data_IF_605733967374
#
_entry.id   IF_605733967374
#
_cell.length_a   1.000
_cell.length_b   1.000
_cell.length_c   1.000
_cell.angle_alpha   90.00
_cell.angle_beta   90.00
_cell.angle_gamma   90.00
#
_symmetry.space_group_name_H-M   'P 1'
#
loop_
_entity.id
_entity.type
_entity.pdbx_description
1 polymer ?
#
# COMPACT_ATOMS: atom_id res chain seq x y z
N UNK A 1 9.74 -18.78 30.31
CA UNK A 1 8.81 -17.20 30.44
C UNK A 1 7.45 -17.74 30.19
N UNK A 2 6.07 -17.41 30.56
CA UNK A 2 5.12 -17.74 30.30
C UNK A 2 4.76 -16.72 28.90
N UNK A 3 4.29 -17.12 28.15
CA UNK A 3 3.73 -16.36 26.92
C UNK A 3 2.58 -15.67 27.40
N UNK A 4 2.72 -14.29 27.61
CA UNK A 4 1.21 -13.31 27.59
C UNK A 4 0.85 -13.21 26.25
N UNK A 5 -0.18 -13.92 26.68
CA UNK A 5 -1.25 -13.07 25.24
C UNK A 5 -1.25 -11.84 24.92
N UNK A 6 -1.28 -11.29 24.49
CA UNK A 6 -1.27 -9.63 24.14
C UNK A 6 -2.76 -9.62 24.20
N UNK A 7 -3.52 -8.47 24.68
CA UNK A 7 -4.89 -7.98 24.52
C UNK A 7 -4.84 -8.09 23.04
N UNK A 8 -6.11 -8.14 22.65
CA UNK A 8 -6.07 -8.02 20.61
C UNK A 8 -8.00 -8.12 20.51
N UNK A 9 -7.82 -6.53 20.17
CA UNK A 9 -9.42 -6.51 19.65
C UNK A 9 -9.74 -7.17 18.88
N UNK A 10 -11.31 -7.10 18.73
CA UNK A 10 -12.00 -8.02 17.74
C UNK A 10 -12.23 -6.62 16.13
N UNK A 11 -12.41 -6.78 14.83
CA UNK A 11 -13.11 -6.47 13.95
C UNK A 11 -13.89 -6.96 13.39
N UNK A 12 -15.43 -6.09 13.86
CA UNK A 12 -16.34 -7.11 13.56
C UNK A 12 -17.37 -6.05 12.54
N UNK A 13 -18.07 -6.67 11.71
CA UNK A 13 -18.56 -6.24 10.58
C UNK A 13 -19.41 -4.97 10.80
N UNK A 14 -19.93 -5.06 12.32
CA UNK A 14 -20.68 -3.56 12.86
C UNK A 14 -19.65 -2.11 13.04
N UNK A 15 -17.86 -2.75 13.42
CA UNK A 15 -17.25 -1.69 13.67
C UNK A 15 -16.29 -1.05 12.55
N UNK A 16 -16.37 -2.01 11.37
CA UNK A 16 -15.98 -2.01 9.90
C UNK A 16 -17.04 -1.31 9.31
N UNK A 17 -18.13 -1.07 9.10
CA UNK A 17 -19.62 -0.57 8.42
C UNK A 17 -19.35 0.96 8.46
N UNK A 18 -19.00 1.97 9.07
CA UNK A 18 -18.99 2.76 9.17
C UNK A 18 -17.73 3.49 8.44
N UNK A 19 -16.58 2.63 7.67
CA UNK A 19 -15.50 3.11 7.86
C UNK A 19 -15.71 3.26 6.32
N UNK A 20 -16.78 2.21 5.88
CA UNK A 20 -16.76 2.09 4.23
C UNK A 20 -17.04 3.54 3.87
N UNK A 21 -17.94 4.38 4.83
CA UNK A 21 -19.00 5.85 4.32
C UNK A 21 -17.57 6.62 4.78
N UNK A 22 -17.14 6.88 5.02
CA UNK A 22 -15.86 7.63 6.01
C UNK A 22 -14.31 7.78 5.61
N UNK A 23 -14.20 9.37 4.53
CA UNK A 23 -13.18 9.76 3.85
C UNK A 23 -11.99 9.87 5.28
N UNK A 24 -11.60 11.35 5.21
CA UNK A 24 -10.46 12.03 5.51
C UNK A 24 -10.76 13.64 5.83
N UNK A 25 -12.00 14.33 6.70
CA UNK A 25 -12.18 15.49 7.01
C UNK A 25 -11.03 16.31 6.50
N UNK A 26 -9.96 16.39 7.40
CA UNK A 26 -9.13 17.33 7.35
C UNK A 26 -8.36 17.28 5.91
N UNK A 27 -8.20 16.53 5.29
CA UNK A 27 -7.50 16.55 3.80
C UNK A 27 -8.51 16.64 2.74
N UNK A 28 -9.91 16.46 2.72
CA UNK A 28 -11.12 16.33 2.20
C UNK A 28 -11.13 17.77 1.86
N UNK A 29 -11.21 18.54 3.54
CA UNK A 29 -11.68 20.09 3.49
C UNK A 29 -10.63 20.63 2.78
N UNK A 30 -9.67 20.34 3.16
CA UNK A 30 -8.24 21.55 2.36
C UNK A 30 -8.50 20.97 0.77
N UNK A 31 -8.52 20.13 0.17
CA UNK A 31 -8.85 19.91 -1.07
C UNK A 31 -10.22 20.72 -1.37
N UNK A 32 -11.33 20.47 -0.57
CA UNK A 32 -12.66 21.82 -1.05
C UNK A 32 -12.64 23.11 -0.91
N UNK A 33 -11.67 23.43 0.20
CA UNK A 33 -11.04 24.96 -0.16
C UNK A 33 -10.29 25.33 -1.36
N UNK A 34 -9.43 24.75 -2.17
CA UNK A 34 -8.67 24.75 -2.99
C UNK A 34 -9.38 24.42 -4.35
N UNK A 35 -10.42 24.08 -4.32
CA UNK A 35 -11.53 23.97 -5.45
C UNK A 35 -12.79 25.45 -5.29
N UNK A 36 -12.76 25.56 -4.47
CA UNK A 36 -13.89 26.56 -3.98
C UNK A 36 -12.93 28.17 -4.28
N UNK A 37 -11.87 28.16 -4.49
CA UNK A 37 -11.25 29.50 -4.27
C UNK A 37 -10.44 29.54 -6.03
N UNK A 38 -10.11 28.24 -6.46
CA UNK A 38 -9.76 28.48 -7.90
C UNK A 38 -9.98 27.36 -8.84
N UNK A 39 -11.32 26.87 -8.61
CA UNK A 39 -11.92 26.00 -9.86
C UNK A 39 -11.19 24.71 -9.46
N UNK A 40 -11.59 23.73 -10.46
CA UNK A 40 -10.92 22.60 -11.27
C UNK A 40 -9.22 22.63 -11.80
N UNK A 41 -9.42 23.79 -12.18
CA UNK A 41 -7.80 24.41 -12.03
C UNK A 41 -6.89 24.44 -10.96
N UNK A 42 -7.13 25.20 -9.95
CA UNK A 42 -6.50 24.81 -8.82
C UNK A 42 -6.39 23.67 -8.11
N UNK A 43 -7.12 23.12 -8.46
CA UNK A 43 -6.93 21.36 -8.14
C UNK A 43 -5.99 20.28 -8.89
N UNK A 44 -5.94 20.66 -9.76
CA UNK A 44 -5.25 20.30 -11.51
C UNK A 44 -3.73 20.70 -10.70
N UNK A 45 -3.43 21.90 -10.60
CA UNK A 45 -2.23 22.24 -10.15
C UNK A 45 -1.93 21.62 -9.21
N UNK A 46 -2.41 21.90 -8.07
CA UNK A 46 -2.05 21.17 -6.78
C UNK A 46 -1.93 19.40 -7.00
N UNK A 47 -2.66 18.80 -7.78
CA UNK A 47 -2.26 17.42 -7.99
C UNK A 47 -1.18 17.09 -8.91
N UNK A 48 -0.82 18.31 -9.72
CA UNK A 48 0.52 18.27 -10.57
C UNK A 48 1.94 18.38 -9.79
N UNK A 49 1.81 19.51 -8.53
CA UNK A 49 2.64 19.68 -7.65
C UNK A 49 2.46 18.23 -6.61
N UNK A 50 1.66 17.56 -6.43
CA UNK A 50 1.71 16.60 -5.07
C UNK A 50 2.08 14.98 -5.99
N UNK A 51 2.30 14.85 -7.31
CA UNK A 51 2.49 13.76 -8.01
C UNK A 51 4.03 14.22 -8.21
N UNK A 52 4.90 15.58 -8.00
CA UNK A 52 6.41 16.11 -8.34
C UNK A 52 6.79 15.14 -6.71
N UNK A 53 7.34 14.41 -7.11
CA UNK A 53 8.51 13.55 -5.94
C UNK A 53 10.03 14.10 -5.47
N UNK A 54 10.13 15.91 -6.13
CA UNK A 54 11.23 16.17 -6.05
C UNK A 54 11.46 17.35 -5.47
N UNK A 55 10.14 18.44 -5.38
CA UNK A 55 9.57 19.61 -4.59
C UNK A 55 8.94 19.19 -3.65
N UNK A 56 9.10 19.65 -2.75
CA UNK A 56 8.35 19.05 -0.90
C UNK A 56 8.04 20.82 -0.49
N UNK A 57 8.50 21.43 -1.72
CA UNK A 57 7.87 23.22 -0.93
C UNK A 57 6.61 23.61 -0.74
N UNK A 58 6.20 24.02 0.37
CA UNK A 58 4.48 24.59 0.48
C UNK A 58 4.66 25.93 0.33
N UNK A 59 5.41 26.93 0.12
CA UNK A 59 5.36 27.95 0.12
C UNK A 59 5.03 28.91 -0.99
N UNK A 60 4.80 28.32 -2.29
CA UNK A 60 3.77 28.95 -2.97
C UNK A 60 2.24 27.88 -3.34
N UNK A 61 2.11 26.71 -2.50
CA UNK A 61 0.89 26.47 -2.35
C UNK A 61 -0.67 27.72 -1.60
N UNK A 62 -1.77 27.09 -1.50
CA UNK A 62 -3.03 27.69 -1.09
C UNK A 62 -2.07 27.46 0.46
N UNK A 63 -2.85 28.87 1.16
CA UNK A 63 -2.40 29.00 2.30
C UNK A 63 -2.95 27.61 3.39
N UNK A 64 -4.43 27.04 2.71
CA UNK A 64 -5.24 25.68 3.27
C UNK A 64 -3.98 24.86 3.23
N UNK A 65 -3.49 24.29 2.28
CA UNK A 65 -2.47 23.81 2.05
C UNK A 65 -1.20 23.74 2.76
N UNK A 66 -0.77 24.80 2.88
CA UNK A 66 0.36 24.96 4.03
C UNK A 66 -0.02 24.97 5.41
N UNK A 67 -1.37 25.10 6.05
CA UNK A 67 -1.81 25.11 7.42
C UNK A 67 -2.26 23.71 7.32
N UNK A 68 -2.58 22.76 6.59
CA UNK A 68 -2.40 21.47 6.54
C UNK A 68 -1.53 20.71 6.50
N UNK A 69 -0.33 20.78 6.24
CA UNK A 69 1.08 20.22 6.50
C UNK A 69 1.52 20.90 7.72
N UNK A 70 1.71 21.91 8.27
CA UNK A 70 1.90 22.18 9.85
C UNK A 70 1.02 21.16 10.90
N UNK A 71 -0.24 21.38 10.30
CA UNK A 71 -1.44 20.64 11.68
C UNK A 71 -1.37 19.20 11.44
N UNK A 72 -1.04 18.85 10.27
CA UNK A 72 -0.99 17.10 10.01
C UNK A 72 0.37 16.57 10.20
N UNK A 73 1.26 17.28 10.45
CA UNK A 73 2.53 16.47 10.74
C UNK A 73 2.75 16.23 12.20
N UNK A 74 1.97 16.33 12.91
CA UNK A 74 2.40 15.39 14.82
C UNK A 74 1.91 14.12 14.64
N UNK A 75 3.33 13.45 15.30
CA UNK A 75 2.90 12.42 15.63
C UNK A 75 2.04 11.83 17.12
N UNK A 76 1.63 10.97 16.69
CA UNK A 76 0.33 10.32 17.33
C UNK A 76 1.46 10.36 18.81
N UNK A 77 0.51 10.13 20.01
CA UNK A 77 1.34 10.16 21.64
C UNK A 77 1.75 8.87 21.69
N UNK A 78 1.26 7.89 21.31
CA UNK A 78 1.72 6.29 21.29
C UNK A 78 3.08 5.84 20.41
N UNK A 79 3.01 7.25 19.62
CA UNK A 79 4.44 6.85 17.90
C UNK A 79 6.01 6.61 19.46
N UNK A 80 6.57 5.73 19.50
CA UNK A 80 7.84 5.10 19.79
C UNK A 80 9.03 5.47 18.75
N UNK A 81 9.83 6.67 18.93
CA UNK A 81 10.97 6.61 17.95
C UNK A 81 12.02 5.24 18.23
N UNK A 82 12.54 4.71 19.07
CA UNK A 82 13.33 3.77 19.24
C UNK A 82 12.74 2.39 18.17
N UNK A 83 10.92 2.33 18.26
CA UNK A 83 10.25 1.15 17.93
C UNK A 83 10.81 1.59 16.61
N UNK A 84 9.99 2.91 16.03
CA UNK A 84 10.71 3.20 14.18
C UNK A 84 11.67 3.06 13.83
N UNK A 85 12.84 3.50 14.76
CA UNK A 85 14.32 3.18 14.30
C UNK A 85 14.42 2.06 14.21
N UNK A 86 14.25 0.96 14.79
CA UNK A 86 14.28 -0.34 14.36
C UNK A 86 13.37 -1.09 13.29
N UNK A 87 12.38 -0.57 13.15
CA UNK A 87 11.50 -0.98 12.44
C UNK A 87 11.70 -0.29 10.63
N UNK A 88 12.78 0.85 11.03
CA UNK A 88 13.29 0.99 9.68
C UNK A 88 14.27 0.49 9.52
N UNK A 89 14.98 0.31 10.27
CA UNK A 89 16.27 -1.14 10.38
C UNK A 89 15.94 -2.37 9.28
N UNK A 90 14.67 -2.40 10.13
CA UNK A 90 14.11 -4.15 9.91
C UNK A 90 14.35 -3.76 8.17
N UNK A 91 13.43 -2.71 7.76
CA UNK A 91 13.32 -2.79 6.27
C UNK A 91 14.41 -2.29 5.66
N UNK A 92 15.23 -2.01 6.31
CA UNK A 92 16.24 -1.60 5.21
C UNK A 92 17.07 -2.78 5.17
N UNK A 93 17.26 -4.24 5.91
CA UNK A 93 18.20 -5.19 6.37
C UNK A 93 17.46 -6.57 5.24
N UNK A 94 16.03 -5.93 5.04
CA UNK A 94 15.09 -7.02 4.03
C UNK A 94 14.92 -6.12 3.26
N UNK A 95 15.14 -5.26 2.00
CA UNK A 95 14.79 -4.24 1.39
C UNK A 95 14.57 -4.84 0.04
N UNK A 96 15.31 -5.34 -0.48
CA UNK A 96 15.28 -6.88 -1.65
C UNK A 96 13.99 -7.56 -1.42
N UNK A 97 13.71 -8.54 -0.33
CA UNK A 97 13.04 -8.92 -0.13
C UNK A 97 11.16 -8.71 0.12
N UNK A 98 11.40 -7.06 0.47
CA UNK A 98 10.41 -6.69 0.94
C UNK A 98 9.66 -6.23 -0.69
N UNK A 99 10.62 -5.98 -1.84
CA UNK A 99 10.44 -5.41 -2.55
C UNK A 99 9.55 -6.51 -3.06
N UNK A 100 10.25 -7.58 -3.34
CA UNK A 100 9.63 -8.68 -4.01
C UNK A 100 8.54 -9.04 -3.27
N UNK A 101 8.36 -9.05 -2.11
CA UNK A 101 6.84 -9.20 -2.04
C UNK A 101 6.02 -8.22 -1.99
N UNK A 102 6.09 -6.92 -2.13
CA UNK A 102 5.67 -5.77 -2.61
C UNK A 102 4.59 -5.77 -3.77
N UNK A 103 5.68 -6.48 -5.12
CA UNK A 103 5.22 -6.40 -6.41
C UNK A 103 5.09 -7.51 -6.35
N UNK A 104 4.84 -9.05 -5.93
CA UNK A 104 4.22 -10.07 -6.08
C UNK A 104 3.29 -10.57 -5.28
N UNK A 105 3.05 -9.73 -3.85
CA UNK A 105 2.18 -10.39 -3.54
C UNK A 105 1.58 -9.48 -3.24
N UNK A 106 1.83 -8.24 -2.36
CA UNK A 106 0.94 -6.87 -1.73
C UNK A 106 0.48 -6.29 -2.24
N UNK A 107 0.68 -6.30 -3.84
CA UNK A 107 -0.15 -5.29 -4.96
C UNK A 107 -1.06 -6.17 -5.24
N UNK A 108 -0.93 -7.33 -5.80
CA UNK A 108 -2.09 -8.17 -6.40
C UNK A 108 -3.46 -8.49 -4.82
N UNK A 109 -2.53 -9.06 -4.10
CA UNK A 109 -3.40 -8.63 -2.45
C UNK A 109 -4.43 -7.57 -2.52
N UNK A 110 -3.79 -6.38 -2.68
CA UNK A 110 -4.38 -5.38 -2.72
C UNK A 110 -5.74 -5.36 -3.49
N UNK A 111 -5.18 -5.57 -5.11
CA UNK A 111 -6.75 -5.85 -5.86
C UNK A 111 -7.72 -6.62 -5.57
N UNK A 112 -7.51 -7.51 -4.42
CA UNK A 112 -8.94 -8.72 -4.45
C UNK A 112 -9.53 -7.60 -4.11
N UNK A 113 -9.56 -6.36 -3.38
CA UNK A 113 -10.74 -5.54 -2.67
C UNK A 113 -11.34 -4.75 -4.10
N UNK A 114 -12.38 -5.68 -4.55
CA UNK A 114 -13.14 -5.38 -5.47
C UNK A 114 -13.55 -3.85 -5.93
N UNK A 115 -13.86 -3.30 -4.58
CA UNK A 115 -14.78 -1.94 -4.62
C UNK A 115 -13.67 -0.76 -4.46
N UNK A 116 -12.86 -0.86 -3.97
CA UNK A 116 -11.19 -0.24 -3.27
C UNK A 116 -10.75 0.15 -4.82
N UNK A 117 -10.09 -1.14 -5.66
CA UNK A 117 -9.73 -1.14 -7.11
C UNK A 117 -10.09 -0.20 -7.78
N UNK A 118 -11.56 0.26 -7.97
CA UNK A 118 -12.24 0.61 -8.60
C UNK A 118 -11.96 2.07 -9.06
N UNK A 119 -11.21 2.88 -7.92
CA UNK A 119 -10.83 4.04 -7.61
C UNK A 119 -9.05 4.51 -9.29
N UNK A 120 -8.34 2.85 -8.48
CA UNK A 120 -7.07 2.87 -9.42
C UNK A 120 -7.82 2.75 -11.08
N UNK A 121 -8.98 2.05 -11.19
CA UNK A 121 -9.41 1.68 -12.35
C UNK A 121 -9.70 2.58 -13.07
N UNK A 122 -10.71 3.72 -12.38
CA UNK A 122 -11.69 4.87 -12.84
C UNK A 122 -10.45 6.14 -13.45
N UNK A 123 -9.36 5.60 -12.47
CA UNK A 123 -8.34 7.15 -13.47
C UNK A 123 -7.37 6.58 -14.11
N UNK A 124 -7.39 5.35 -14.94
CA UNK A 124 -7.12 4.81 -15.79
C UNK A 124 -5.45 5.49 -15.94
N UNK A 125 -5.00 6.21 -14.92
CA UNK A 125 -3.33 6.33 -15.00
C UNK A 125 -2.25 4.96 -14.95
N UNK A 126 -2.92 4.18 -13.62
CA UNK A 126 -2.10 2.66 -14.00
C UNK A 126 -2.54 1.78 -15.04
N UNK A 127 -3.28 2.22 -15.56
CA UNK A 127 -3.44 1.22 -16.72
C UNK A 127 -2.32 1.79 -17.96
N UNK A 128 -2.40 3.27 -18.03
CA UNK A 128 -1.63 3.55 -18.97
C UNK A 128 0.18 4.01 -19.00
N UNK A 129 0.33 3.78 -17.43
CA UNK A 129 1.63 4.06 -16.87
C UNK A 129 2.27 3.17 -15.66
N UNK A 130 1.69 1.98 -15.71
CA UNK A 130 2.20 1.31 -14.60
C UNK A 130 3.28 1.58 -14.24
N UNK A 131 4.50 0.93 -15.30
CA UNK A 131 5.89 1.20 -14.48
C UNK A 131 6.11 2.46 -13.79
N UNK A 132 5.75 3.85 -14.27
CA UNK A 132 6.03 4.84 -13.35
C UNK A 132 5.78 4.54 -12.34
N UNK A 133 4.23 4.07 -12.33
CA UNK A 133 3.14 4.40 -11.03
C UNK A 133 3.68 3.33 -9.95
N UNK A 134 4.46 2.36 -10.39
CA UNK A 134 4.95 1.12 -9.63
C UNK A 134 6.59 1.96 -8.90
N UNK A 135 7.47 2.83 -9.83
CA UNK A 135 8.30 3.70 -9.94
C UNK A 135 8.06 4.44 -8.48
N UNK A 136 7.08 5.35 -8.31
CA UNK A 136 6.74 6.67 -7.59
C UNK A 136 6.11 5.98 -6.37
N UNK A 137 5.82 4.80 -6.20
CA UNK A 137 5.17 4.11 -5.21
C UNK A 137 6.60 3.35 -4.76
N UNK A 138 7.44 2.70 -5.33
CA UNK A 138 8.81 2.44 -4.62
C UNK A 138 9.35 3.97 -4.29
N UNK A 139 9.76 4.79 -5.12
CA UNK A 139 10.02 5.99 -4.41
C UNK A 139 9.69 6.28 -2.72
N UNK A 140 8.32 6.13 -2.93
CA UNK A 140 7.44 6.47 -1.18
C UNK A 140 7.44 5.75 -0.48
N UNK A 141 8.09 4.07 -0.67
CA UNK A 141 8.21 3.18 0.42
C UNK A 141 9.95 3.45 1.12
N UNK A 142 10.55 3.71 0.15
CA UNK A 142 11.96 3.72 1.05
C UNK A 142 12.22 5.08 1.01
N UNK A 143 11.63 6.44 0.74
CA UNK A 143 11.32 7.31 1.79
C UNK A 143 11.30 7.24 3.07
N UNK A 144 9.98 6.88 3.33
CA UNK A 144 8.91 6.63 4.33
C UNK A 144 9.81 5.32 5.72
N UNK A 145 10.72 4.59 4.70
CA UNK A 145 11.37 3.80 5.59
C UNK A 145 12.63 4.50 5.97
N UNK A 146 13.49 5.19 5.34
CA UNK A 146 14.46 6.17 5.47
C UNK A 146 14.37 7.02 6.96
N UNK A 147 15.65 6.57 7.66
CA UNK A 147 15.85 7.27 8.64
C UNK A 147 16.34 8.58 8.73
N UNK A 148 17.10 8.85 7.66
CA UNK A 148 17.45 9.86 7.29
C UNK A 148 16.30 11.13 6.79
N UNK A 149 15.33 11.06 5.89
CA UNK A 149 14.19 11.65 5.72
C UNK A 149 13.40 11.94 6.86
N UNK A 150 13.24 11.17 7.60
CA UNK A 150 12.53 11.48 8.94
C UNK A 150 13.28 12.69 9.76
N UNK A 151 14.54 12.15 10.35
CA UNK A 151 15.49 13.33 10.44
C UNK A 151 14.94 14.79 9.83
N UNK A 152 14.86 14.87 8.85
CA UNK A 152 14.98 16.08 7.81
C UNK A 152 13.27 16.40 7.91
N UNK A 153 12.18 15.61 8.53
CA UNK A 153 11.10 16.02 7.97
C UNK A 153 10.14 15.39 6.71
N UNK A 154 11.47 15.28 5.56
CA UNK A 154 10.96 15.07 4.26
C UNK A 154 10.07 13.98 4.23
N UNK A 155 10.34 12.52 5.66
CA UNK A 155 9.29 11.68 5.55
C UNK A 155 7.82 11.95 5.52
N UNK A 156 7.72 12.74 6.57
CA UNK A 156 6.18 13.53 6.98
C UNK A 156 5.33 13.81 5.74
N UNK A 157 6.29 15.43 4.90
CA UNK A 157 5.89 15.28 3.74
C UNK A 157 5.69 14.86 2.68
N UNK A 158 6.42 14.09 2.26
CA UNK A 158 5.76 12.80 1.80
C UNK A 158 4.88 11.72 1.99
N UNK A 159 4.73 11.76 3.21
CA UNK A 159 2.69 10.77 3.82
C UNK A 159 1.87 11.87 3.59
N UNK A 160 2.24 13.21 3.74
CA UNK A 160 1.14 14.50 3.65
C UNK A 160 0.74 14.57 2.24
N UNK A 161 1.80 14.66 1.62
CA UNK A 161 1.37 14.79 -0.11
C UNK A 161 0.39 13.56 -0.24
N UNK A 162 1.01 12.07 0.20
CA UNK A 162 0.26 11.31 -0.63
C UNK A 162 -1.48 11.21 0.07
N UNK A 163 -1.48 11.70 1.57
CA UNK A 163 -2.79 11.80 2.01
C UNK A 163 -4.08 12.97 1.45
N UNK A 164 -2.86 14.00 0.32
CA UNK A 164 -3.82 14.80 -0.39
C UNK A 164 -4.06 14.45 -1.60
N UNK A 165 -3.12 13.41 -1.86
CA UNK A 165 -3.70 13.30 -3.37
C UNK A 165 -4.90 11.53 -2.85
N UNK A 166 -4.89 11.39 -2.24
CA UNK A 166 -6.12 10.79 -1.59
C UNK A 166 -7.54 11.43 -1.74
N UNK A 167 -7.26 12.69 -1.08
CA UNK A 167 -8.60 13.70 -0.98
C UNK A 167 -8.99 13.90 -2.13
N UNK A 168 -7.36 14.39 -2.87
CA UNK A 168 -7.85 15.16 -4.96
C UNK A 168 -8.74 13.76 -5.14
N UNK A 169 -8.49 12.80 -5.09
CA UNK A 169 -8.75 11.30 -6.13
C UNK A 169 -10.37 11.03 -5.68
N UNK A 170 -10.20 11.30 -3.96
CA UNK A 170 -12.10 11.42 -3.66
C UNK A 170 -12.79 12.09 -4.26
N UNK A 171 -12.49 13.16 -4.27
CA UNK A 171 -12.79 14.65 -5.07
C UNK A 171 -13.18 13.92 -6.47
N UNK A 172 -12.25 13.89 -7.34
CA UNK A 172 -12.75 13.73 -8.64
C UNK A 172 -13.50 12.27 -8.84
N UNK A 173 -13.07 11.33 -7.70
CA UNK A 173 -14.35 9.51 -8.12
C UNK A 173 -15.72 10.67 -8.13
N UNK A 174 -15.88 11.74 -7.18
CA UNK A 174 -17.18 11.43 -6.56
C UNK A 174 -17.56 12.73 -7.79
N UNK A 175 -16.95 13.50 -8.20
CA UNK A 175 -17.45 14.34 -9.20
C UNK A 175 -17.26 13.90 -10.30
N UNK A 176 -16.81 12.99 -10.89
CA UNK A 176 -16.70 12.31 -12.05
C UNK A 176 -18.08 11.83 -13.01
N UNK A 177 -19.09 11.30 -11.67
CA UNK A 177 -20.26 10.98 -12.06
C UNK A 177 -19.60 9.17 -12.34
N UNK A 178 -18.70 8.69 -12.39
CA UNK A 178 -17.89 7.40 -12.77
C UNK A 178 -18.19 6.15 -11.66
N UNK A 179 -18.45 7.04 -10.60
CA UNK A 179 -18.05 6.32 -9.18
C UNK A 179 -19.45 5.85 -9.14
N UNK A 180 -19.47 4.46 -8.47
CA UNK A 180 -20.81 3.67 -7.85
C UNK A 180 -20.79 3.44 -6.52
N UNK A 181 -21.77 4.32 -5.96
CA UNK A 181 -21.71 4.60 -4.55
C UNK A 181 -21.98 3.13 -3.75
N UNK A 182 -22.18 2.15 -4.44
CA UNK A 182 -22.44 0.64 -3.93
C UNK A 182 -21.22 0.80 -3.46
N UNK A 183 -20.34 0.77 -3.80
CA UNK A 183 -18.59 0.70 -3.40
C UNK A 183 -18.60 1.11 -2.28
N UNK A 184 -19.08 2.23 -1.89
CA UNK A 184 -18.54 2.98 -0.56
C UNK A 184 -18.16 4.31 -1.15
N UNK A 185 -17.91 5.14 0.09
CA UNK A 185 -17.16 5.91 -0.11
C UNK A 185 -15.46 5.48 -1.14
N UNK A 186 -15.17 6.62 -2.27
CA UNK A 186 -14.36 6.30 -2.76
C UNK A 186 -13.02 6.44 -1.02
N UNK A 187 -11.74 5.81 -1.71
CA UNK A 187 -10.74 5.72 -0.41
C UNK A 187 -11.47 6.22 0.97
N UNK A 188 -12.26 5.37 1.04
CA UNK A 188 -12.41 5.14 2.39
C UNK A 188 -11.18 4.47 3.58
N UNK A 189 -12.26 4.68 4.55
CA UNK A 189 -10.91 4.36 6.08
C UNK A 189 -10.85 3.12 6.01
N UNK A 190 -11.82 1.83 5.50
CA UNK A 190 -11.68 0.64 5.29
C UNK A 190 -10.70 0.05 4.31
N UNK A 191 -10.99 0.52 2.90
CA UNK A 191 -9.93 0.35 1.92
C UNK A 191 -8.84 0.95 2.45
N UNK A 192 -8.27 2.41 3.19
CA UNK A 192 -7.11 2.36 3.55
C UNK A 192 -6.73 1.82 4.39
N UNK A 193 -6.99 1.05 5.36
CA UNK A 193 -6.61 -0.08 6.11
C UNK A 193 -6.09 -1.15 5.53
N UNK A 194 -7.48 -1.52 4.71
CA UNK A 194 -6.87 -2.62 3.93
C UNK A 194 -5.57 -2.74 3.01
N UNK A 195 -5.29 -1.51 1.84
CA UNK A 195 -4.09 -1.09 1.92
C UNK A 195 -3.02 -1.36 2.65
N UNK A 196 -3.45 -0.49 3.96
CA UNK A 196 -1.79 -0.14 4.97
C UNK A 196 -1.59 -1.26 4.92
N UNK A 197 -2.35 -2.68 5.74
CA UNK A 197 -2.01 -3.79 5.86
C UNK A 197 -1.17 -4.74 4.89
N UNK A 198 -1.24 -4.15 3.52
CA UNK A 198 -0.31 -5.42 2.31
C UNK A 198 0.87 -4.24 2.66
N UNK A 199 0.94 -2.81 3.07
CA UNK A 199 2.70 -2.75 3.50
C UNK A 199 3.18 -3.01 4.93
N UNK A 200 2.24 -4.23 5.48
CA UNK A 200 3.17 -4.33 7.18
C UNK A 200 2.88 -5.60 6.94
N UNK A 201 1.80 -6.26 7.64
CA UNK A 201 1.25 -7.62 7.99
C UNK A 201 1.39 -8.38 6.92
N UNK A 202 1.05 -7.94 5.38
CA UNK A 202 1.00 -8.76 4.00
C UNK A 202 2.81 -9.16 4.15
N UNK A 203 3.23 -8.15 4.42
CA UNK A 203 4.96 -8.17 3.97
C UNK A 203 5.81 -8.84 4.66
N UNK A 204 5.13 -9.37 6.05
CA UNK A 204 5.15 -9.77 7.09
C UNK A 204 5.51 -11.49 6.81
N UNK A 205 3.61 -11.68 6.03
CA UNK A 205 3.65 -13.32 5.68
C UNK A 205 4.41 -13.36 4.28
N UNK A 206 5.05 -12.24 3.68
CA UNK A 206 5.85 -13.07 2.10
C UNK A 206 7.13 -13.35 2.53
N UNK A 207 7.43 -12.42 4.22
CA UNK A 207 9.05 -12.88 4.13
C UNK A 207 9.07 -14.33 5.05
N UNK A 208 8.11 -14.85 5.85
CA UNK A 208 7.78 -15.63 6.10
C UNK A 208 7.34 -17.04 4.85
N UNK A 209 6.35 -16.89 3.70
CA UNK A 209 6.77 -17.74 2.98
C UNK A 209 8.22 -17.77 2.58
N UNK A 210 8.94 -17.12 1.71
CA UNK A 210 10.47 -17.03 1.50
C UNK A 210 11.43 -17.56 2.50
N UNK A 211 10.71 -17.75 3.76
CA UNK A 211 11.34 -18.46 4.77
C UNK A 211 12.30 -18.26 5.19
N UNK A 212 12.44 -16.59 5.51
CA UNK A 212 12.78 -15.90 6.38
C UNK A 212 12.19 -15.68 7.79
N UNK A 213 13.65 -16.28 8.53
CA UNK A 213 12.90 -16.22 10.06
C UNK A 213 13.66 -15.30 11.10
N UNK A 214 12.32 -14.27 11.13
CA UNK A 214 12.52 -13.15 12.12
C UNK A 214 11.59 -12.94 13.37
N UNK A 215 12.67 -12.09 14.37
CA UNK A 215 11.46 -12.30 16.05
C UNK A 215 10.77 -11.67 15.77
N UNK A 216 9.81 -12.42 16.56
CA UNK A 216 8.66 -10.84 17.04
C UNK A 216 9.06 -9.78 17.23
N UNK A 217 9.99 -9.66 18.21
CA UNK A 217 10.04 -7.89 18.27
C UNK A 217 10.10 -7.28 16.90
N UNK A 218 10.82 -7.62 16.17
CA UNK A 218 11.00 -7.38 14.44
C UNK A 218 10.20 -7.00 13.99
N UNK A 219 8.79 -7.95 13.95
CA UNK A 219 8.09 -7.97 13.21
C UNK A 219 7.07 -7.05 14.21
N UNK A 220 6.83 -6.74 14.75
CA UNK A 220 6.44 -5.58 16.06
C UNK A 220 6.64 -4.28 15.56
N UNK A 221 7.64 -4.01 15.55
CA UNK A 221 8.49 -2.87 15.41
C UNK A 221 8.58 -2.16 14.07
N UNK A 222 8.67 -3.23 13.24
CA UNK A 222 8.01 -2.87 11.75
C UNK A 222 6.58 -2.95 11.83
N UNK A 223 5.77 -3.29 12.07
CA UNK A 223 4.07 -2.71 12.48
C UNK A 223 3.94 -1.44 12.68
N UNK A 224 4.64 -1.30 13.86
CA UNK A 224 4.57 -0.05 14.76
C UNK A 224 5.15 0.89 14.00
N UNK A 225 6.21 0.99 12.96
CA UNK A 225 6.71 2.18 12.27
C UNK A 225 5.31 2.44 11.38
N UNK A 226 5.31 0.97 10.64
CA UNK A 226 4.33 1.39 9.75
C UNK A 226 2.39 1.73 9.86
N UNK A 227 2.57 1.67 11.20
CA UNK A 227 1.42 1.66 11.84
C UNK A 227 1.27 3.84 12.35
N UNK A 228 2.58 4.22 12.61
CA UNK A 228 3.10 5.87 12.33
C UNK A 228 2.86 5.95 10.64
N UNK A 229 3.02 5.91 10.28
CA UNK A 229 3.67 5.94 8.35
C UNK A 229 1.96 6.50 8.60
N UNK A 230 0.92 5.11 8.70
CA UNK A 230 -0.51 4.91 8.53
C UNK A 230 -1.35 5.85 8.93
N UNK A 231 -1.36 6.38 10.42
CA UNK A 231 -1.62 7.21 11.03
C UNK A 231 -1.73 8.75 10.39
N UNK A 232 0.09 9.07 10.15
CA UNK A 232 0.10 10.19 9.28
C UNK A 232 -1.05 10.30 8.02
N UNK A 233 -0.77 9.43 7.30
CA UNK A 233 -1.56 9.15 6.31
C UNK A 233 -3.14 9.33 6.02
N UNK A 234 -3.25 9.20 7.13
CA UNK A 234 -4.73 10.04 7.68
C UNK A 234 -6.15 8.24 7.65
N UNK A 235 -5.21 7.46 8.53
CA UNK A 235 -6.08 6.53 9.15
C UNK A 235 -6.78 6.19 10.27
N UNK A 236 -7.70 5.91 10.38
CA UNK A 236 -8.46 5.86 11.73
C UNK A 236 -7.90 4.87 12.78
N UNK A 237 -7.44 5.65 14.06
CA UNK A 237 -6.95 4.96 14.99
C UNK A 237 -7.05 3.81 15.76
N UNK A 238 -8.73 3.69 15.60
CA UNK A 238 -9.05 2.35 15.64
C UNK A 238 -9.04 1.13 14.72
N UNK A 239 -8.48 1.37 13.62
CA UNK A 239 -8.00 0.61 12.31
C UNK A 239 -6.66 -0.26 12.42
N UNK A 240 -5.71 1.02 13.14
CA UNK A 240 -4.21 0.61 12.88
C UNK A 240 -3.91 -0.35 14.52
N UNK A 241 -3.86 -1.96 13.44
CA UNK A 241 -3.67 -3.05 14.51
C UNK A 241 -2.61 -2.78 15.48
N UNK A 242 -2.30 -3.08 16.59
CA UNK A 242 -1.75 -3.16 17.77
C UNK A 242 -0.50 -3.99 18.08
N UNK A 243 -0.78 -4.85 17.44
CA UNK A 243 -0.45 -6.35 17.11
C UNK A 243 -0.46 -7.06 16.12
N UNK A 244 0.56 -8.08 15.59
CA UNK A 244 0.11 -9.07 14.74
C UNK A 244 -1.45 -9.77 14.57
N UNK A 245 -1.39 -10.32 15.68
CA UNK A 245 -2.41 -11.03 15.63
C UNK A 245 -3.79 -9.96 15.67
N UNK A 246 -3.58 -8.66 15.96
CA UNK A 246 -4.92 -7.58 15.14
C UNK A 246 -5.14 -7.81 14.38
N UNK A 247 -3.60 -7.41 13.67
CA UNK A 247 -3.61 -7.51 11.88
C UNK A 247 -4.09 -8.28 11.32
N UNK A 248 -3.35 -9.70 11.81
CA UNK A 248 -4.29 -11.08 11.42
C UNK A 248 -5.71 -10.71 11.10
N UNK A 249 -6.16 -10.65 12.60
CA UNK A 249 -8.21 -10.33 12.59
C UNK A 249 -8.31 -9.01 11.54
N UNK A 250 -7.84 -8.39 11.49
CA UNK A 250 -8.07 -6.87 10.59
C UNK A 250 -8.34 -7.74 8.75
N UNK A 251 -7.12 -7.65 8.50
CA UNK A 251 -6.54 -8.66 7.48
C UNK A 251 -7.91 -9.49 6.97
N UNK A 252 -8.49 -10.67 7.49
CA UNK A 252 -9.17 -11.23 7.73
C UNK A 252 -10.71 -10.83 7.53
N UNK A 253 -10.76 -10.03 8.29
CA UNK A 253 -12.15 -9.44 8.31
C UNK A 253 -12.29 -8.66 7.22
N UNK A 254 -11.39 -7.52 6.53
CA UNK A 254 -11.72 -6.48 5.64
C UNK A 254 -11.38 -7.95 4.24
N UNK A 255 -10.79 -8.79 4.56
CA UNK A 255 -10.87 -9.74 2.94
C UNK A 255 -12.12 -10.60 2.93
N UNK A 256 -12.75 -10.87 4.04
CA UNK A 256 -14.24 -11.46 3.99
C UNK A 256 -15.02 -11.03 3.47
N UNK A 257 -15.06 -9.44 3.41
CA UNK A 257 -16.30 -7.97 3.25
C UNK A 257 -15.81 -7.68 1.77
N UNK A 258 -14.23 -7.51 1.03
CA UNK A 258 -14.25 -6.92 0.30
C UNK A 258 -13.55 -7.63 -0.85
N UNK A 259 -13.01 -8.74 -0.33
CA UNK A 259 -12.41 -9.63 -1.61
C UNK A 259 -13.65 -10.68 -2.42
N UNK A 260 -13.11 -9.93 -3.68
CA UNK A 260 -13.91 -10.48 -4.84
C UNK A 260 -13.12 -10.43 -6.01
N UNK A 261 -13.49 -11.50 -6.97
CA UNK A 261 -13.08 -11.29 -8.48
C UNK A 261 -13.76 -10.11 -8.78
N UNK A 262 -13.17 -8.85 -9.56
CA UNK A 262 -13.88 -7.73 -10.77
C UNK A 262 -12.72 -7.52 -11.40
N UNK A 263 -13.44 -6.98 -12.75
CA UNK A 263 -12.89 -5.95 -13.63
C UNK A 263 -11.44 -5.45 -13.58
N UNK A 264 -11.67 -4.49 -12.63
CA UNK A 264 -10.58 -3.89 -11.84
C UNK A 264 -9.55 -4.11 -11.26
N UNK A 265 -9.46 -5.03 -10.17
CA UNK A 265 -8.51 -6.05 -9.92
C UNK A 265 -8.18 -6.98 -11.27
N UNK A 266 -8.45 -7.66 -12.00
CA UNK A 266 -8.02 -8.96 -13.13
C UNK A 266 -7.21 -7.46 -14.24
N UNK A 267 -7.84 -6.28 -14.69
CA UNK A 267 -6.84 -5.91 -15.22
C UNK A 267 -6.08 -5.25 -14.75
N UNK A 268 -5.88 -4.54 -13.32
CA UNK A 268 -4.51 -3.79 -12.83
C UNK A 268 -3.59 -5.02 -12.70
N UNK A 269 -3.76 -6.12 -11.90
CA UNK A 269 -3.21 -7.60 -12.27
C UNK A 269 -2.36 -7.97 -13.62
N UNK A 270 -2.66 -7.66 -14.76
CA UNK A 270 -2.69 -7.92 -15.83
C UNK A 270 -2.24 -6.84 -16.24
N UNK A 271 -2.18 -5.63 -15.54
CA UNK A 271 -0.80 -4.53 -16.29
C UNK A 271 0.06 -4.57 -15.24
N UNK A 272 0.30 -4.82 -14.30
CA UNK A 272 1.63 -5.60 -13.20
C UNK A 272 2.46 -6.52 -13.58
N UNK A 273 1.37 -7.72 -13.68
CA UNK A 273 2.52 -8.64 -14.35
C UNK A 273 3.05 -8.54 -15.54
N UNK A 274 2.61 -7.59 -16.29
CA UNK A 274 3.02 -7.45 -17.66
C UNK A 274 4.42 -6.21 -17.43
N UNK A 275 4.05 -5.25 -16.70
CA UNK A 275 4.86 -4.30 -16.40
C UNK A 275 6.18 -4.86 -15.66
N UNK A 276 5.99 -5.86 -14.55
CA UNK A 276 6.96 -6.90 -13.96
C UNK A 276 7.63 -7.30 -15.16
N UNK A 277 7.08 -8.50 -15.87
CA UNK A 277 7.70 -9.33 -17.45
C UNK A 277 8.92 -8.79 -17.87
N UNK A 278 8.42 -7.29 -18.33
CA UNK A 278 9.10 -6.29 -19.38
C UNK A 278 10.17 -6.05 -18.59
N UNK A 279 10.21 -5.80 -17.53
CA UNK A 279 11.73 -5.10 -16.61
C UNK A 279 12.14 -5.76 -16.48
N UNK A 280 12.00 -7.34 -16.09
CA UNK A 280 12.77 -8.47 -16.04
C UNK A 280 13.55 -8.61 -17.13
N UNK A 281 12.91 -8.85 -18.52
CA UNK A 281 13.03 -8.87 -19.77
C UNK A 281 14.34 -8.10 -20.17
N UNK A 282 14.29 -6.78 -19.60
CA UNK A 282 15.52 -6.03 -20.41
C UNK A 282 16.55 -6.30 -19.43
N UNK A 283 16.57 -7.20 -18.31
CA UNK A 283 18.11 -7.54 -17.51
C UNK A 283 18.19 -9.43 -17.88
N UNK A 284 17.24 -9.88 -17.85
CA UNK A 284 17.74 -11.54 -18.54
C UNK A 284 17.05 -11.77 -19.69
N UNK A 285 18.33 -12.61 -20.50
CA UNK A 285 17.97 -13.45 -21.56
C UNK A 285 17.07 -14.41 -21.30
N UNK A 286 15.99 -14.40 -21.87
CA UNK A 286 15.09 -15.60 -22.29
C UNK A 286 13.43 -15.25 -23.06
N UNK A 287 12.67 -15.90 -23.87
CA UNK A 287 12.03 -16.06 -24.01
C UNK A 287 10.40 -15.50 -23.46
N UNK A 288 10.21 -13.65 -24.02
CA UNK A 288 8.93 -13.22 -23.37
C UNK A 288 8.09 -13.91 -22.60
N UNK A 289 7.39 -15.02 -22.88
CA UNK A 289 6.44 -16.32 -22.37
C UNK A 289 7.24 -16.77 -21.46
N UNK A 290 8.25 -17.06 -21.05
CA UNK A 290 8.54 -17.82 -20.48
C UNK A 290 8.83 -16.56 -19.08
N UNK A 291 9.32 -15.82 -19.22
CA UNK A 291 9.62 -14.70 -17.98
C UNK A 291 8.25 -14.44 -17.81
N UNK A 292 7.34 -14.14 -18.78
CA UNK A 292 5.79 -13.86 -18.01
C UNK A 292 5.31 -14.95 -16.94
N UNK A 293 5.60 -16.35 -17.22
CA UNK A 293 5.19 -17.19 -16.93
C UNK A 293 5.66 -17.34 -15.47
N UNK A 294 6.90 -16.73 -15.34
CA UNK A 294 7.57 -17.26 -13.90
C UNK A 294 7.06 -15.80 -12.92
N UNK A 295 6.70 -15.01 -13.53
CA UNK A 295 6.08 -13.47 -12.83
C UNK A 295 4.60 -13.98 -12.00
N UNK A 296 3.61 -14.96 -13.61
CA UNK A 296 2.58 -15.48 -12.84
C UNK A 296 3.02 -16.61 -11.46
N UNK A 297 3.92 -17.62 -12.15
CA UNK A 297 4.27 -18.49 -10.85
C UNK A 297 4.30 -17.82 -9.30
N UNK A 298 5.18 -16.67 -9.56
CA UNK A 298 5.73 -15.99 -8.16
C UNK A 298 4.57 -15.61 -7.57
N UNK A 299 3.98 -14.75 -8.34
CA UNK A 299 1.97 -14.47 -7.64
C UNK A 299 1.33 -15.09 -7.08
N UNK A 300 1.40 -16.10 -8.09
CA UNK A 300 0.51 -17.86 -7.65
C UNK A 300 1.60 -18.56 -6.22
N UNK A 301 2.73 -18.02 -6.31
CA UNK A 301 3.00 -18.98 -4.70
C UNK A 301 2.04 -18.19 -3.73
N UNK A 302 2.82 -16.83 -3.69
CA UNK A 302 2.26 -15.89 -2.78
C UNK A 302 0.55 -16.17 -2.72
N UNK A 303 0.07 -15.74 -3.27
CA UNK A 303 -1.12 -15.10 -3.14
C UNK A 303 -2.20 -17.07 -2.88
N UNK A 304 -1.64 -18.12 -3.16
CA UNK A 304 -2.64 -19.13 -3.38
C UNK A 304 -3.28 -19.01 -4.79
N UNK A 305 -3.85 -20.48 -5.26
CA UNK A 305 -4.71 -20.55 -6.55
C UNK A 305 -5.98 -19.72 -5.69
N UNK A 306 -7.07 -20.13 -4.97
CA UNK A 306 -7.98 -19.14 -4.89
C UNK A 306 -7.84 -17.90 -4.99
N UNK A 307 -6.94 -16.92 -4.62
CA UNK A 307 -7.01 -16.14 -5.14
C UNK A 307 -6.06 -15.08 -6.31
N UNK A 308 -5.76 -15.93 -6.76
CA UNK A 308 -4.88 -15.78 -7.85
C UNK A 308 -5.92 -16.25 -9.28
N UNK A 309 -6.85 -17.27 -9.43
CA UNK A 309 -8.16 -17.58 -9.99
C UNK A 309 -8.82 -16.33 -10.17
N UNK A 310 -9.27 -15.40 -9.26
CA UNK A 310 -10.01 -14.55 -8.63
C UNK A 310 -9.74 -13.41 -9.63
N UNK A 311 -8.17 -13.24 -9.94
CA UNK A 311 -7.25 -12.00 -10.85
C UNK A 311 -6.94 -12.59 -12.04
N UNK A 312 -7.70 -14.20 -12.24
CA UNK A 312 -7.33 -13.82 -13.47
C UNK A 312 -5.60 -14.33 -14.11
N UNK A 313 -4.92 -14.92 -12.99
CA UNK A 313 -3.41 -14.88 -12.99
C UNK A 313 -2.75 -16.24 -13.62
N UNK A 314 -2.54 -16.19 -14.83
CA UNK A 314 -2.51 -17.76 -15.46
C UNK A 314 -2.01 -18.67 -14.63
N UNK A 315 -2.72 -19.79 -15.12
CA UNK A 315 -1.90 -21.48 -14.65
C UNK A 315 -1.05 -21.74 -15.15
N UNK A 316 0.10 -21.91 -13.88
CA UNK A 316 1.90 -21.84 -14.58
C UNK A 316 1.88 -23.25 -13.30
N UNK A 317 1.69 -24.30 -13.39
CA UNK A 317 2.23 -25.09 -12.28
C UNK A 317 3.04 -25.35 -12.25
N UNK A 318 4.07 -25.48 -13.24
CA UNK A 318 5.49 -25.69 -13.20
C UNK A 318 6.48 -24.73 -12.54
N UNK A 319 6.08 -23.61 -13.53
CA UNK A 319 6.73 -22.24 -12.94
C UNK A 319 5.70 -21.71 -11.55
N UNK A 320 5.11 -22.01 -10.65
CA UNK A 320 4.54 -22.04 -9.21
C UNK A 320 5.36 -22.80 -8.57
N UNK A 321 5.74 -24.16 -8.85
CA UNK A 321 6.35 -25.18 -7.96
C UNK A 321 7.50 -25.03 -7.92
N UNK A 322 8.36 -24.40 -9.45
CA UNK A 322 9.77 -23.80 -9.16
C UNK A 322 9.76 -22.14 -8.43
N UNK A 323 9.12 -21.34 -8.55
CA UNK A 323 9.23 -20.20 -7.34
C UNK A 323 8.96 -20.74 -5.95
N UNK A 324 8.69 -21.69 -5.78
CA UNK A 324 8.34 -22.38 -4.52
C UNK A 324 9.68 -22.93 -3.94
N UNK A 325 10.25 -23.55 -4.79
CA UNK A 325 11.73 -24.10 -4.67
C UNK A 325 12.66 -22.56 -4.44
N UNK A 326 12.94 -22.23 -5.06
CA UNK A 326 14.11 -21.01 -5.44
C UNK A 326 14.07 -20.08 -4.44
N UNK A 327 12.34 -19.54 -4.25
CA UNK A 327 11.99 -19.19 -2.99
C UNK A 327 13.00 -19.49 -1.31
N UNK A 328 12.09 -20.98 -1.07
CA UNK A 328 13.13 -21.84 0.06
C UNK A 328 14.43 -22.10 0.16
N UNK A 329 15.34 -21.93 -1.13
CA UNK A 329 16.53 -22.84 -1.46
C UNK A 329 17.76 -21.27 -1.05
N UNK A 330 18.66 -21.24 0.11
CA UNK A 330 19.04 -20.09 0.63
C UNK A 330 20.28 -19.91 -0.33
N UNK A 331 20.23 -19.38 -1.93
CA UNK A 331 20.51 -19.72 -3.13
C UNK A 331 21.03 -18.46 -3.42
N UNK A 332 20.20 -17.10 -3.22
CA UNK A 332 20.67 -16.17 -3.32
C UNK A 332 21.82 -15.83 -2.54
N UNK A 333 23.31 -15.70 -2.51
CA UNK A 333 24.16 -15.21 -2.32
C UNK A 333 24.11 -13.79 -1.28
N UNK A 334 24.44 -13.58 -0.22
CA UNK A 334 24.50 -12.23 0.31
C UNK A 334 25.14 -11.47 -0.89
N UNK A 335 24.61 -10.81 -1.08
CA UNK A 335 25.10 -9.86 -2.31
C UNK A 335 25.49 -8.42 -1.21
N UNK A 336 26.48 -7.85 -0.85
CA UNK A 336 27.09 -7.44 0.46
C UNK A 336 26.74 -5.57 0.18
#
# INVERSE_FOLDING_TARGET
>A
MPVLIKPTRSFSDNLLQPYRQQGDSPADAAIAAVVEANGPTGLRSLMAWLADTTDFSTANQHQVVQAFFVDQAQLPSWANPDRMQRGMAFFEKHAQQIGLVLGFFSLPFSYLGAHGAQVLWLTERIKNDTTRRLQETGEWVFGVNDSKEWKAGKAIDRILKIRLIHAGVRWFAIHSKKWNTDWGYPVNQEDMAGTNLTFSYVVLLGLRKLGIVVSEQEEEDYLHHINVVNYLNGVAEELLPRNLREAYTLSHAIGRRQFAPSEAGIGLTRSLLDAIAEQLAQHQKGRPETIRNLVAGEMRFFLGDAYADWLEIPAVPVEKRLAGLLNQLPIFPKTV
#
